data_IF_753938655070
#
_entry.id   IF_753938655070
#
_cell.length_a   1.000
_cell.length_b   1.000
_cell.length_c   1.000
_cell.angle_alpha   90.00
_cell.angle_beta   90.00
_cell.angle_gamma   90.00
#
_symmetry.space_group_name_H-M   'P 1'
#
loop_
_entity.id
_entity.type
_entity.pdbx_description
1 polymer ?
#
# COMPACT_ATOMS: atom_id res chain seq x y z
N UNK A 1 27.20 7.31 -25.01
CA UNK A 1 27.25 8.34 -23.41
C UNK A 1 25.99 8.90 -23.14
N UNK A 2 25.43 8.24 -22.26
CA UNK A 2 23.86 9.00 -21.34
C UNK A 2 24.51 10.30 -20.57
N UNK A 3 23.93 11.38 -21.55
CA UNK A 3 24.21 12.48 -20.62
C UNK A 3 24.24 12.74 -19.53
N UNK A 4 24.42 13.09 -18.39
CA UNK A 4 24.05 13.07 -16.92
C UNK A 4 22.41 14.44 -16.73
N UNK A 5 22.31 15.16 -18.10
CA UNK A 5 21.12 15.83 -17.64
C UNK A 5 19.73 14.74 -18.09
N UNK A 6 20.08 13.74 -18.76
CA UNK A 6 19.13 12.48 -18.95
C UNK A 6 18.83 11.69 -17.86
N UNK A 7 19.46 11.11 -17.08
CA UNK A 7 19.13 10.43 -15.97
C UNK A 7 19.44 11.45 -14.33
N UNK A 8 19.21 12.65 -14.64
CA UNK A 8 18.40 14.10 -13.72
C UNK A 8 17.42 13.64 -14.00
N UNK A 9 16.77 13.99 -15.40
CA UNK A 9 15.54 14.09 -15.80
C UNK A 9 14.46 12.84 -15.50
N UNK A 10 15.74 11.43 -15.32
CA UNK A 10 14.72 10.30 -15.29
C UNK A 10 14.54 10.27 -13.17
N UNK A 11 15.19 10.60 -13.26
CA UNK A 11 15.41 11.08 -11.19
C UNK A 11 14.50 11.83 -10.73
N UNK A 12 14.00 13.03 -11.38
CA UNK A 12 12.91 13.62 -11.32
C UNK A 12 11.71 13.47 -11.79
N UNK A 13 11.45 12.38 -12.83
CA UNK A 13 10.17 12.08 -13.60
C UNK A 13 9.50 11.00 -12.45
N UNK A 14 10.75 10.10 -12.04
CA UNK A 14 10.58 8.89 -10.93
C UNK A 14 9.88 9.28 -9.45
N UNK A 15 10.56 10.62 -8.93
CA UNK A 15 10.12 11.37 -7.94
C UNK A 15 8.90 11.93 -7.96
N UNK A 16 8.77 12.20 -8.82
CA UNK A 16 7.42 13.17 -9.45
C UNK A 16 5.89 12.12 -9.51
N UNK A 17 6.30 10.91 -10.21
CA UNK A 17 5.58 9.64 -9.91
C UNK A 17 5.26 9.21 -8.74
N UNK A 18 6.41 8.57 -7.94
CA UNK A 18 6.02 8.37 -6.43
C UNK A 18 5.45 10.19 -6.01
N UNK A 19 5.62 10.74 -6.08
CA UNK A 19 5.18 11.94 -5.20
C UNK A 19 3.58 12.04 -5.84
N UNK A 20 2.84 12.40 -7.30
CA UNK A 20 1.50 11.54 -7.39
C UNK A 20 1.03 10.54 -7.02
N UNK A 21 1.70 9.55 -6.67
CA UNK A 21 1.00 8.67 -6.12
C UNK A 21 0.97 8.92 -4.79
N UNK A 22 1.75 9.17 -3.74
CA UNK A 22 1.66 9.31 -2.45
C UNK A 22 0.53 10.43 -2.54
N UNK A 23 0.42 11.54 -2.97
CA UNK A 23 -0.68 12.17 -2.95
C UNK A 23 -2.02 12.07 -3.32
N UNK A 24 -2.04 11.65 -4.28
CA UNK A 24 -3.58 10.09 -4.48
C UNK A 24 -3.73 9.31 -3.78
N UNK A 25 -2.89 8.77 -2.27
CA UNK A 25 -2.81 7.96 -1.46
C UNK A 25 -2.79 8.52 -0.30
N UNK A 26 -2.99 9.91 0.01
CA UNK A 26 -3.17 10.85 0.53
C UNK A 26 -4.43 11.21 0.66
N UNK A 27 -5.35 11.71 -0.85
CA UNK A 27 -6.09 12.17 -0.94
C UNK A 27 -7.04 10.91 -0.77
N UNK A 28 -6.76 9.91 -0.61
CA UNK A 28 -8.03 8.72 -0.58
C UNK A 28 -8.29 8.67 0.95
N UNK A 29 -7.24 9.06 1.75
CA UNK A 29 -7.46 9.04 3.36
C UNK A 29 -8.01 10.33 3.89
N UNK A 30 -7.62 11.65 3.20
CA UNK A 30 -8.45 12.93 3.58
C UNK A 30 -10.03 13.51 3.92
N UNK A 31 -10.29 12.60 2.49
CA UNK A 31 -11.90 13.24 1.61
C UNK A 31 -12.79 12.26 2.27
N UNK A 32 -12.78 11.75 3.64
CA UNK A 32 -14.02 11.50 4.49
C UNK A 32 -15.24 12.30 4.80
N UNK A 33 -16.44 12.12 4.18
CA UNK A 33 -17.56 12.74 4.74
C UNK A 33 -18.14 12.05 6.10
N UNK A 34 -18.02 12.49 7.69
CA UNK A 34 -17.85 11.84 8.41
C UNK A 34 -19.43 11.37 8.77
N UNK A 35 -19.75 9.84 7.83
CA UNK A 35 -20.74 9.36 8.41
C UNK A 35 -21.17 9.07 9.31
N UNK A 36 -22.05 9.12 10.53
CA UNK A 36 -21.85 8.50 11.71
C UNK A 36 -23.86 7.89 11.45
N UNK A 37 -23.63 6.42 11.64
CA UNK A 37 -24.93 5.71 11.96
C UNK A 37 -25.22 4.66 12.82
N UNK A 38 -26.20 4.60 13.87
CA UNK A 38 -26.28 3.76 15.35
C UNK A 38 -26.83 2.96 14.36
N UNK A 39 -25.76 1.71 14.88
CA UNK A 39 -26.48 0.06 14.60
C UNK A 39 -26.20 -0.83 16.19
N UNK A 40 -27.03 -1.75 16.08
CA UNK A 40 -27.09 -2.58 17.08
C UNK A 40 -26.68 -3.57 16.97
N UNK A 41 -25.46 -4.84 17.06
CA UNK A 41 -25.17 -6.17 16.63
C UNK A 41 -26.88 -6.72 17.35
N UNK A 42 -26.33 -8.19 16.09
CA UNK A 42 -27.41 -9.39 16.61
C UNK A 42 -26.62 -10.38 17.70
N UNK A 43 -27.58 -11.10 18.39
CA UNK A 43 -26.83 -12.24 19.33
C UNK A 43 -25.33 -12.37 19.04
N UNK A 44 -25.22 -12.72 17.80
CA UNK A 44 -24.03 -13.66 17.27
C UNK A 44 -23.33 -12.25 17.14
N UNK A 45 -23.11 -11.18 17.68
CA UNK A 45 -22.21 -10.15 17.20
C UNK A 45 -21.92 -9.62 15.70
N UNK A 46 -23.44 -9.45 14.84
CA UNK A 46 -23.39 -9.38 13.69
C UNK A 46 -23.91 -7.84 13.80
N UNK A 47 -23.06 -6.93 12.71
CA UNK A 47 -23.02 -5.67 12.79
C UNK A 47 -23.39 -5.62 11.35
N UNK A 48 -24.23 -4.59 10.65
CA UNK A 48 -24.63 -4.17 9.17
C UNK A 48 -24.25 -2.95 9.60
N UNK A 49 -22.99 -2.86 8.10
CA UNK A 49 -22.83 -1.84 7.65
C UNK A 49 -23.58 -1.14 6.34
N UNK A 50 -24.04 0.47 7.10
CA UNK A 50 -25.28 0.89 6.20
C UNK A 50 -24.41 1.74 4.96
N UNK A 51 -25.67 1.41 3.90
CA UNK A 51 -25.45 1.82 2.43
C UNK A 51 -24.69 2.89 2.85
N UNK A 52 -25.24 4.37 2.75
CA UNK A 52 -24.34 5.65 3.01
C UNK A 52 -22.86 5.16 3.34
N UNK A 53 -22.12 4.57 4.13
CA UNK A 53 -21.01 3.97 4.65
C UNK A 53 -20.15 2.94 3.55
N UNK A 54 -21.24 2.21 3.32
CA UNK A 54 -20.36 1.13 2.01
C UNK A 54 -20.12 1.40 0.73
N UNK A 55 -21.40 2.67 0.34
CA UNK A 55 -20.80 3.25 -0.61
C UNK A 55 -19.87 4.64 -0.75
N UNK A 56 -19.47 5.50 0.51
CA UNK A 56 -18.47 6.31 0.17
C UNK A 56 -17.32 5.64 0.36
N UNK A 57 -17.43 4.26 0.95
CA UNK A 57 -16.04 3.22 1.18
C UNK A 57 -15.62 2.41 0.26
N UNK A 58 -16.73 2.51 -1.02
CA UNK A 58 -16.52 1.73 -2.45
C UNK A 58 -16.67 0.03 -1.92
N UNK A 59 -17.33 -0.39 -0.59
CA UNK A 59 -17.39 -1.47 -0.29
C UNK A 59 -18.17 -2.21 -1.22
N UNK A 60 -17.30 -3.57 -1.42
CA UNK A 60 -18.77 -4.63 -2.40
C UNK A 60 -18.78 -5.95 -1.46
N UNK A 61 -19.46 -6.88 -1.80
CA UNK A 61 -19.77 -8.27 -1.45
C UNK A 61 -18.57 -8.94 -1.34
N UNK A 62 -17.44 -8.28 -1.91
CA UNK A 62 -16.35 -9.40 -2.35
C UNK A 62 -15.25 -8.53 -1.50
N UNK A 63 -15.56 -7.63 -0.81
CA UNK A 63 -14.22 -6.83 0.02
C UNK A 63 -13.59 -7.56 1.69
N UNK A 64 -12.51 -8.07 1.48
CA UNK A 64 -12.10 -8.26 2.29
C UNK A 64 -12.39 -7.47 4.00
N UNK A 65 -12.56 -7.81 4.57
CA UNK A 65 -12.26 -6.28 6.01
C UNK A 65 -11.23 -7.72 6.95
N UNK A 66 -10.43 -6.35 7.24
CA UNK A 66 -9.86 -7.08 8.75
C UNK A 66 -10.44 -6.78 9.74
N UNK A 67 -10.61 -7.10 11.07
CA UNK A 67 -10.73 -6.75 12.08
C UNK A 67 -10.17 -6.86 13.28
N UNK A 68 -10.40 -5.67 13.98
CA UNK A 68 -9.07 -6.21 15.27
C UNK A 68 -9.96 -4.65 16.70
N UNK A 69 -9.67 -4.75 17.61
CA UNK A 69 -9.74 -3.70 18.74
C UNK A 69 -8.38 -2.80 18.68
N UNK A 70 -8.45 -1.53 18.32
CA UNK A 70 -7.55 0.03 18.59
C UNK A 70 -8.15 0.44 20.01
N UNK A 71 -7.55 1.00 20.77
CA UNK A 71 -7.81 1.96 21.74
C UNK A 71 -9.72 1.89 22.11
N UNK A 72 -10.17 0.78 22.14
CA UNK A 72 -11.47 0.47 22.79
C UNK A 72 -12.15 0.85 21.86
N UNK A 73 -12.03 0.45 20.76
CA UNK A 73 -12.95 0.43 19.54
C UNK A 73 -12.80 -0.65 19.03
N UNK A 74 -13.90 -1.13 17.98
CA UNK A 74 -13.59 -2.27 17.26
C UNK A 74 -13.04 -1.85 15.51
N UNK A 75 -12.21 -1.41 14.91
CA UNK A 75 -11.57 -1.15 13.92
C UNK A 75 -11.67 -2.49 12.67
N UNK A 76 -12.64 -2.09 11.75
CA UNK A 76 -12.88 -2.32 10.04
C UNK A 76 -12.38 -2.03 9.29
N UNK A 77 -11.02 -2.55 8.58
CA UNK A 77 -10.77 -2.34 7.54
C UNK A 77 -10.09 -3.16 6.11
N UNK A 78 -10.64 -2.12 4.91
CA UNK A 78 -10.51 -2.89 3.98
C UNK A 78 -9.25 -3.32 3.94
N UNK A 79 -9.23 -4.47 3.31
CA UNK A 79 -8.18 -5.02 2.72
C UNK A 79 -7.74 -5.41 1.16
N UNK A 80 -6.73 -4.95 0.64
CA UNK A 80 -6.95 -5.06 -1.12
C UNK A 80 -5.43 -6.63 -0.61
N UNK A 81 -5.98 -7.13 -2.08
CA UNK A 81 -4.79 -8.73 -2.42
C UNK A 81 -3.48 -8.61 -2.16
N UNK A 82 -3.13 -7.20 -2.35
CA UNK A 82 -1.54 -7.05 -2.27
C UNK A 82 -1.42 -6.47 -1.02
N UNK A 83 -1.73 -6.43 0.27
CA UNK A 83 -1.69 -6.33 1.91
C UNK A 83 -1.70 -7.68 2.28
N UNK A 84 -2.70 -8.48 1.70
CA UNK A 84 -2.17 -10.17 2.11
C UNK A 84 -1.10 -10.27 1.74
N UNK A 85 -0.66 -10.28 0.16
CA UNK A 85 0.77 -10.89 -0.30
C UNK A 85 1.97 -10.16 0.32
N UNK A 86 1.63 -8.67 0.68
CA UNK A 86 2.52 -8.24 1.45
C UNK A 86 3.02 -8.65 3.24
N UNK A 87 1.49 -8.75 3.72
CA UNK A 87 2.05 -9.86 4.84
C UNK A 87 2.64 -10.94 4.82
N UNK A 88 2.74 -11.86 4.14
CA UNK A 88 3.68 -13.09 3.55
C UNK A 88 4.68 -12.79 3.49
N UNK A 89 4.89 -11.59 2.48
CA UNK A 89 6.40 -11.34 2.31
C UNK A 89 7.34 -10.94 3.99
N UNK A 90 6.55 -9.81 4.40
CA UNK A 90 7.02 -9.68 5.33
C UNK A 90 7.60 -10.65 6.89
N UNK A 91 6.32 -11.68 7.00
CA UNK A 91 5.73 -12.94 7.55
C UNK A 91 7.80 -13.52 7.44
N UNK A 92 7.96 -13.74 6.02
CA UNK A 92 8.91 -14.69 5.35
C UNK A 92 10.39 -13.46 5.49
N UNK A 93 10.17 -12.46 5.48
CA UNK A 93 11.32 -11.83 5.98
C UNK A 93 11.99 -11.94 7.18
N UNK A 94 10.65 -11.39 8.25
CA UNK A 94 11.22 -11.51 9.66
C UNK A 94 11.51 -13.04 10.25
N UNK A 95 11.01 -14.17 9.60
CA UNK A 95 11.31 -15.63 9.95
C UNK A 95 13.25 -15.95 9.33
N UNK A 96 13.53 -15.42 8.23
CA UNK A 96 14.95 -15.32 7.84
C UNK A 96 15.75 -14.30 8.59
N UNK A 97 15.64 -13.55 9.60
CA UNK A 97 15.97 -12.47 9.87
C UNK A 97 16.82 -11.45 9.21
N UNK A 98 16.30 -11.03 8.16
CA UNK A 98 16.51 -9.61 7.14
C UNK A 98 16.19 -8.79 7.60
N UNK A 99 17.42 -8.13 7.98
CA UNK A 99 17.91 -6.71 8.87
C UNK A 99 17.39 -5.70 7.68
N UNK A 100 17.20 -4.63 7.82
CA UNK A 100 17.21 -3.33 6.82
C UNK A 100 18.56 -3.17 5.89
N UNK A 101 19.47 -3.42 6.13
CA UNK A 101 20.53 -3.52 5.66
C UNK A 101 20.96 -4.27 4.77
N UNK A 102 19.95 -5.64 5.39
CA UNK A 102 20.35 -6.64 4.05
C UNK A 102 19.07 -5.89 2.64
N UNK A 103 18.41 -5.73 3.33
CA UNK A 103 17.20 -5.38 2.32
C UNK A 103 17.87 -3.94 1.41
N UNK A 104 18.75 -3.63 1.97
CA UNK A 104 19.18 -2.21 0.85
C UNK A 104 20.30 -2.43 0.53
N UNK A 105 21.02 -3.65 0.67
CA UNK A 105 21.80 -4.17 -0.13
C UNK A 105 21.60 -5.38 -1.16
N UNK A 106 20.30 -5.80 -0.96
CA UNK A 106 19.72 -6.40 -2.32
C UNK A 106 19.11 -5.67 -3.55
N UNK A 107 18.41 -4.73 -2.62
CA UNK A 107 17.29 -3.89 -3.70
C UNK A 107 18.27 -3.05 -4.91
N UNK A 108 19.72 -2.48 -4.06
CA UNK A 108 20.46 -2.23 -5.04
C UNK A 108 21.53 -3.02 -5.73
N UNK A 109 21.80 -4.30 -5.43
CA UNK A 109 22.44 -5.24 -6.49
C UNK A 109 21.23 -5.65 -7.03
N UNK A 110 20.06 -5.50 -7.62
CA UNK A 110 18.88 -5.92 -8.29
C UNK A 110 18.90 -4.66 -9.38
N UNK A 111 18.89 -3.50 -8.94
CA UNK A 111 19.02 -2.32 -9.40
C UNK A 111 19.91 -1.99 -10.60
N UNK A 112 21.54 -2.65 -10.14
CA UNK A 112 22.72 -2.60 -10.52
C UNK A 112 22.08 -3.17 -11.93
N UNK A 113 21.87 -4.51 -11.51
CA UNK A 113 21.50 -5.65 -13.12
C UNK A 113 20.17 -5.07 -14.21
N UNK A 114 19.52 -4.56 -13.34
CA UNK A 114 18.38 -3.92 -13.90
C UNK A 114 18.93 -3.21 -15.08
N UNK A 115 19.94 -1.84 -14.17
CA UNK A 115 20.10 -0.91 -15.14
C UNK A 115 20.98 -1.25 -16.33
N UNK A 116 22.00 -2.62 -16.00
CA UNK A 116 22.75 -3.08 -16.76
C UNK A 116 22.19 -3.63 -18.04
N UNK A 117 21.03 -4.04 -17.52
CA UNK A 117 19.94 -4.94 -19.10
C UNK A 117 18.78 -3.88 -19.57
N UNK A 118 18.48 -3.06 -19.03
CA UNK A 118 17.53 -1.88 -19.98
C UNK A 118 18.33 -0.95 -20.43
N UNK A 119 19.55 -0.36 -20.10
CA UNK A 119 20.55 0.14 -20.74
C UNK A 119 21.93 -0.85 -20.54
N UNK A 120 21.91 -1.47 -21.89
CA UNK A 120 23.07 -1.84 -22.20
C UNK A 120 24.06 -1.09 -22.68
N UNK A 121 25.15 -0.74 -22.04
CA UNK A 121 25.84 0.46 -22.72
C UNK A 121 26.19 0.07 -24.49
N UNK A 122 25.62 0.91 -24.84
CA UNK A 122 25.61 0.82 -26.47
C UNK A 122 27.39 1.25 -27.15
N UNK A 123 27.51 0.33 -28.04
CA UNK A 123 28.62 0.69 -29.01
C UNK A 123 28.30 1.58 -29.38
#
# INVERSE_FOLDING_TARGET
MVSATAIRVAHLLSYCLLYEFMLDYSKKTTKGEMHVEFVSPTPKGQVTIPKPIRDALGLTPKTKLRVYADRGRVVLEPVSPLDSLLEELEAEARQKGYTREDLEREVEAVREQLIKKLYPAGD
#
